data_IF_668168833676
#
_entry.id   IF_668168833676
#
_cell.length_a   1.000
_cell.length_b   1.000
_cell.length_c   1.000
_cell.angle_alpha   90.00
_cell.angle_beta   90.00
_cell.angle_gamma   90.00
#
_symmetry.space_group_name_H-M   'P 1'
#
loop_
_entity.id
_entity.type
_entity.pdbx_description
1 polymer ?
#
# COMPACT_ATOMS: atom_id res chain seq x y z
N UNK A 1 39.06 25.35 -6.90
CA UNK A 1 39.51 26.20 -5.56
C UNK A 1 40.80 25.53 -5.48
N UNK A 2 42.08 25.61 -5.45
CA UNK A 2 43.09 25.31 -4.67
C UNK A 2 44.34 24.86 -5.46
N UNK A 3 44.16 25.17 -6.85
CA UNK A 3 45.56 24.54 -7.64
C UNK A 3 45.93 23.14 -6.99
N UNK A 4 45.38 22.36 -6.33
CA UNK A 4 45.90 21.02 -5.92
C UNK A 4 45.45 19.90 -7.32
N UNK A 5 45.91 19.39 -8.04
CA UNK A 5 45.99 18.16 -8.88
C UNK A 5 45.21 17.00 -8.12
N UNK A 6 43.90 16.99 -8.03
CA UNK A 6 42.98 15.93 -7.75
C UNK A 6 43.80 14.19 -8.50
N UNK A 7 44.26 13.44 -8.19
CA UNK A 7 45.03 12.01 -8.85
C UNK A 7 43.39 11.35 -9.00
N UNK A 8 43.30 10.82 -10.47
CA UNK A 8 42.17 9.95 -10.88
C UNK A 8 41.99 9.04 -9.80
N UNK A 9 41.07 8.73 -8.79
CA UNK A 9 40.96 7.52 -8.19
C UNK A 9 39.49 6.83 -8.46
N UNK A 10 39.60 5.62 -8.68
CA UNK A 10 38.29 4.77 -9.05
C UNK A 10 37.44 5.02 -7.94
N UNK A 11 37.50 5.23 -6.57
CA UNK A 11 36.42 5.45 -5.55
C UNK A 11 36.85 6.61 -5.38
N UNK A 12 36.26 7.75 -4.39
CA UNK A 12 36.37 8.56 -3.61
C UNK A 12 35.11 8.95 -2.62
N UNK A 13 35.47 9.61 -1.54
CA UNK A 13 34.41 9.64 -0.22
C UNK A 13 34.48 10.97 -0.04
N UNK A 14 32.94 11.40 -0.32
CA UNK A 14 32.49 12.58 -0.02
C UNK A 14 31.45 13.05 0.42
N UNK A 15 31.85 13.61 1.85
CA UNK A 15 30.23 14.06 3.15
C UNK A 15 29.91 12.50 3.55
N UNK A 16 30.84 11.04 3.31
CA UNK A 16 29.97 9.99 3.71
C UNK A 16 29.54 9.27 3.06
N UNK A 17 29.74 9.88 1.34
CA UNK A 17 29.00 9.28 0.14
C UNK A 17 29.93 8.85 -0.30
N UNK A 18 30.27 7.62 -0.93
CA UNK A 18 31.29 6.95 -1.64
C UNK A 18 30.76 6.90 -3.37
N UNK A 19 31.64 7.90 -4.41
CA UNK A 19 31.27 7.84 -5.39
C UNK A 19 32.31 7.36 -6.30
N UNK A 20 31.96 6.83 -7.00
CA UNK A 20 32.71 5.27 -8.11
C UNK A 20 32.83 5.94 -9.21
N UNK A 21 33.88 6.05 -9.77
CA UNK A 21 34.35 6.92 -11.45
C UNK A 21 33.44 6.56 -12.33
N UNK A 22 32.65 5.56 -12.33
CA UNK A 22 31.11 5.59 -12.99
C UNK A 22 29.95 6.09 -12.76
N UNK A 23 29.64 6.68 -11.41
CA UNK A 23 28.82 7.54 -10.80
C UNK A 23 27.76 6.60 -10.42
N UNK A 24 28.30 4.80 -10.76
CA UNK A 24 26.83 4.03 -10.43
C UNK A 24 26.63 3.57 -8.86
N UNK A 25 27.82 4.33 -7.72
CA UNK A 25 27.56 4.25 -6.48
C UNK A 25 27.12 3.00 -6.06
N UNK A 26 27.59 2.40 -6.55
CA UNK A 26 27.08 0.55 -6.33
C UNK A 26 27.74 0.50 -4.74
N UNK A 27 29.32 0.69 -4.56
CA UNK A 27 30.10 0.46 -3.42
C UNK A 27 29.22 0.96 -2.22
N UNK A 28 28.61 2.65 -2.41
CA UNK A 28 28.05 3.20 -1.62
C UNK A 28 26.89 2.67 -0.74
N UNK A 29 25.92 2.34 -1.77
CA UNK A 29 24.93 1.41 -1.48
C UNK A 29 24.89 0.46 -0.68
N UNK A 30 26.11 -0.80 -1.22
CA UNK A 30 26.14 -2.20 -0.48
C UNK A 30 27.04 -1.50 0.99
N UNK A 31 27.60 -0.73 0.82
CA UNK A 31 28.19 -0.13 2.57
C UNK A 31 26.89 0.23 3.61
N UNK A 32 26.15 0.66 2.98
CA UNK A 32 24.59 1.40 3.39
C UNK A 32 23.82 0.02 4.32
N UNK A 33 23.67 -0.29 2.92
CA UNK A 33 23.02 -1.89 3.19
C UNK A 33 23.86 -2.87 4.24
N UNK A 34 25.27 -2.81 4.32
CA UNK A 34 25.49 -3.73 5.59
C UNK A 34 25.91 -3.31 7.00
N UNK A 35 25.73 -1.84 6.78
CA UNK A 35 25.80 -0.93 8.14
C UNK A 35 23.97 -1.30 8.53
N UNK A 36 23.14 -1.38 7.90
CA UNK A 36 21.47 -1.61 8.01
C UNK A 36 22.07 -2.80 8.68
N UNK A 37 21.82 -3.63 7.98
CA UNK A 37 22.05 -5.11 8.15
C UNK A 37 22.35 -5.51 9.83
N UNK A 38 23.84 -5.05 9.91
CA UNK A 38 24.48 -5.17 11.17
C UNK A 38 23.80 -4.60 12.34
N UNK A 39 23.32 -3.90 12.50
CA UNK A 39 22.53 -2.84 13.29
C UNK A 39 21.27 -3.64 13.73
N UNK A 40 20.44 -4.69 12.60
CA UNK A 40 19.30 -5.61 12.49
C UNK A 40 19.46 -6.38 13.44
N UNK A 41 20.66 -7.41 12.73
CA UNK A 41 21.51 -8.59 13.78
C UNK A 41 21.82 -8.16 14.59
N UNK A 42 21.98 -7.17 15.26
CA UNK A 42 22.12 -6.85 16.84
C UNK A 42 21.11 -7.02 17.59
N UNK A 43 19.87 -6.11 17.30
CA UNK A 43 18.61 -5.70 17.52
C UNK A 43 17.79 -7.30 17.89
N UNK A 44 18.35 -7.79 16.90
CA UNK A 44 17.26 -9.27 16.76
C UNK A 44 18.18 -10.21 17.38
N UNK A 45 19.44 -10.55 18.17
CA UNK A 45 20.01 -10.71 18.75
C UNK A 45 19.36 -10.50 20.12
N UNK A 46 19.19 -9.16 20.57
CA UNK A 46 18.84 -8.78 21.75
C UNK A 46 17.42 -8.93 22.31
N UNK A 47 16.57 -9.09 21.21
CA UNK A 47 15.15 -9.32 21.27
C UNK A 47 14.70 -10.85 21.33
N UNK A 48 15.84 -11.31 21.24
CA UNK A 48 15.71 -13.17 21.22
C UNK A 48 16.10 -13.12 22.84
N UNK A 49 17.10 -12.29 23.85
CA UNK A 49 17.45 -12.79 24.88
C UNK A 49 16.10 -12.13 26.11
N UNK A 50 15.64 -11.63 25.41
CA UNK A 50 14.35 -10.81 26.34
C UNK A 50 13.02 -10.96 25.67
N UNK A 51 12.20 -12.16 25.57
CA UNK A 51 10.87 -12.56 25.37
C UNK A 51 10.19 -11.79 24.25
N UNK A 52 10.72 -11.46 23.09
CA UNK A 52 10.15 -10.63 21.91
C UNK A 52 10.12 -9.04 22.15
N UNK A 53 10.64 -8.30 21.01
CA UNK A 53 10.51 -6.99 21.21
C UNK A 53 9.22 -6.54 20.63
N UNK A 54 8.54 -5.87 21.19
CA UNK A 54 7.26 -4.99 21.35
C UNK A 54 7.02 -4.57 19.60
N UNK A 55 6.45 -4.77 18.51
CA UNK A 55 6.66 -3.69 16.95
C UNK A 55 6.68 -2.40 17.02
N UNK A 56 5.95 -1.68 18.43
CA UNK A 56 6.25 -0.02 18.45
C UNK A 56 7.74 0.23 18.93
N UNK A 57 8.24 -0.57 19.83
CA UNK A 57 10.25 -0.35 20.03
C UNK A 57 10.72 -0.89 18.78
N UNK A 58 10.63 -1.32 17.95
CA UNK A 58 10.91 -1.82 16.64
C UNK A 58 11.07 -0.79 15.81
N UNK A 59 9.53 -0.26 15.98
CA UNK A 59 9.12 0.53 14.61
C UNK A 59 10.19 2.29 15.25
N UNK A 60 10.17 2.53 16.43
CA UNK A 60 11.03 3.25 16.70
C UNK A 60 12.31 3.53 16.59
N UNK A 61 12.85 2.32 17.06
CA UNK A 61 14.52 1.85 16.70
C UNK A 61 14.52 1.96 15.03
N UNK A 62 13.79 1.44 14.04
CA UNK A 62 13.67 1.68 12.61
C UNK A 62 14.31 2.93 12.22
N UNK A 63 13.16 3.67 12.46
CA UNK A 63 12.75 5.32 12.47
C UNK A 63 13.65 6.14 13.01
N UNK A 64 14.29 5.57 14.11
CA UNK A 64 15.19 6.51 14.79
C UNK A 64 16.84 6.22 13.95
N UNK A 65 17.02 4.53 14.03
CA UNK A 65 18.59 4.48 13.47
C UNK A 65 18.70 4.05 12.09
N UNK A 66 17.79 2.98 11.58
CA UNK A 66 18.14 2.77 10.18
C UNK A 66 17.60 3.32 9.07
N UNK A 67 16.67 4.20 9.31
CA UNK A 67 15.84 4.86 8.40
C UNK A 67 16.86 6.18 8.02
N UNK A 68 17.87 6.83 9.07
CA UNK A 68 18.20 7.90 8.37
C UNK A 68 19.69 7.79 8.06
N UNK A 69 20.53 6.34 8.20
CA UNK A 69 21.36 5.85 7.56
C UNK A 69 21.23 5.38 6.41
N UNK A 70 19.94 5.40 5.86
CA UNK A 70 19.84 4.84 4.30
C UNK A 70 19.00 5.98 3.87
N UNK A 71 18.16 6.68 4.60
CA UNK A 71 18.17 8.26 3.42
C UNK A 71 18.66 9.24 3.32
N UNK A 72 20.43 9.24 4.13
CA UNK A 72 21.20 9.89 3.89
C UNK A 72 21.83 10.01 2.77
N UNK A 73 21.66 11.30 1.76
CA UNK A 73 22.09 11.97 0.42
C UNK A 73 21.56 10.88 -0.61
N UNK A 74 20.39 10.40 -0.32
CA UNK A 74 19.35 9.63 -1.03
C UNK A 74 19.23 10.22 -2.24
N UNK A 75 18.60 11.63 -2.52
CA UNK A 75 18.61 12.19 -3.72
C UNK A 75 19.72 12.01 -4.68
N UNK A 76 21.17 11.71 -4.00
CA UNK A 76 21.83 12.09 -4.87
C UNK A 76 22.52 10.61 -5.62
N UNK A 77 22.43 9.08 -5.11
CA UNK A 77 22.49 7.88 -5.41
C UNK A 77 21.48 7.37 -6.11
N UNK A 78 20.84 7.56 -5.52
CA UNK A 78 19.08 6.74 -6.53
C UNK A 78 18.40 7.05 -7.73
N UNK A 79 18.87 8.08 -8.38
CA UNK A 79 18.42 8.27 -9.84
C UNK A 79 19.59 7.10 -10.59
N UNK A 80 20.73 7.08 -9.84
CA UNK A 80 21.83 6.15 -10.59
C UNK A 80 22.26 4.65 -10.43
N UNK A 81 21.39 4.07 -8.96
CA UNK A 81 21.35 3.32 -8.23
C UNK A 81 20.39 1.86 -9.41
N UNK A 82 19.62 2.84 -10.78
CA UNK A 82 18.67 2.07 -11.14
C UNK A 82 19.14 0.82 -12.01
N UNK A 83 20.29 0.44 -11.34
CA UNK A 83 20.58 -1.24 -12.00
C UNK A 83 19.82 -2.41 -11.04
N UNK A 84 19.12 -3.30 -11.67
CA UNK A 84 18.37 -4.49 -11.09
C UNK A 84 18.68 -5.18 -9.76
N UNK A 85 20.26 -5.05 -9.53
CA UNK A 85 21.33 -5.43 -8.33
C UNK A 85 20.74 -5.11 -7.08
N UNK A 86 21.07 -3.82 -7.11
CA UNK A 86 20.82 -2.79 -6.12
C UNK A 86 19.16 -2.90 -5.26
N UNK A 87 18.57 -2.76 -6.01
CA UNK A 87 16.67 -3.38 -5.80
C UNK A 87 17.10 -4.57 -5.06
N UNK A 88 17.43 -5.71 -5.62
CA UNK A 88 17.94 -6.98 -4.82
C UNK A 88 18.52 -7.02 -3.94
N UNK A 89 19.30 -6.37 -3.73
CA UNK A 89 20.31 -5.95 -2.35
C UNK A 89 19.44 -5.43 -1.37
N UNK A 90 18.93 -4.21 -1.38
CA UNK A 90 17.92 -3.73 -0.66
C UNK A 90 16.30 -4.76 -0.50
N UNK A 91 16.21 -5.55 -1.04
CA UNK A 91 15.12 -6.36 -1.01
C UNK A 91 15.56 -7.42 -0.41
N UNK A 92 16.58 -7.86 -0.17
CA UNK A 92 17.51 -8.81 0.97
C UNK A 92 17.86 -8.66 2.22
N UNK A 93 18.17 -7.08 2.61
CA UNK A 93 17.87 -6.93 3.65
C UNK A 93 16.38 -6.51 3.90
N UNK A 94 15.75 -6.30 3.18
CA UNK A 94 14.27 -6.03 3.56
C UNK A 94 13.39 -7.59 3.44
N UNK A 95 14.25 -8.64 2.94
CA UNK A 95 13.58 -9.84 3.29
C UNK A 95 14.17 -10.17 4.15
N UNK A 96 15.50 -10.76 4.59
CA UNK A 96 15.75 -11.07 6.22
C UNK A 96 14.77 -10.27 7.70
N UNK A 97 13.74 -9.23 7.34
CA UNK A 97 12.63 -9.35 8.11
C UNK A 97 11.78 -9.69 7.56
N UNK A 98 11.30 -10.16 6.24
CA UNK A 98 10.26 -10.69 5.80
C UNK A 98 10.12 -11.93 6.87
N UNK A 99 10.75 -12.95 7.21
CA UNK A 99 10.20 -13.75 8.03
C UNK A 99 11.05 -13.94 9.48
N UNK A 100 9.89 -13.44 10.66
CA UNK A 100 10.19 -14.12 11.94
C UNK A 100 10.17 -15.77 11.45
N UNK A 101 11.29 -16.54 12.09
CA UNK A 101 11.46 -17.88 11.81
C UNK A 101 9.93 -18.79 13.15
N UNK A 102 8.86 -18.30 12.62
CA UNK A 102 8.13 -18.94 13.14
C UNK A 102 7.98 -20.90 12.91
N UNK A 103 8.66 -21.43 13.79
CA UNK A 103 8.76 -22.78 13.98
C UNK A 103 7.43 -23.29 15.02
N UNK A 104 6.72 -23.82 14.07
CA UNK A 104 5.46 -24.27 14.59
C UNK A 104 5.07 -25.73 13.94
N UNK A 105 5.22 -26.64 14.73
CA UNK A 105 4.70 -28.20 14.22
C UNK A 105 3.93 -28.12 13.12
N UNK A 106 3.86 -29.30 11.89
CA UNK A 106 2.99 -29.63 10.91
C UNK A 106 1.51 -30.63 11.82
N UNK A 107 0.63 -29.67 11.97
CA UNK A 107 -0.87 -30.41 12.30
C UNK A 107 -1.86 -29.33 12.19
N UNK A 108 -2.91 -29.96 11.59
CA UNK A 108 -4.16 -28.93 11.20
C UNK A 108 -4.59 -28.32 12.38
N UNK A 109 -5.63 -27.60 11.70
CA UNK A 109 -6.48 -26.88 12.09
C UNK A 109 -6.87 -25.94 10.95
N UNK A 110 -8.87 -25.67 10.76
CA UNK A 110 -9.30 -24.94 9.80
C UNK A 110 -8.98 -23.14 10.05
N UNK A 111 -8.53 -22.33 9.29
CA UNK A 111 -8.21 -20.81 9.49
C UNK A 111 -9.42 -20.57 9.64
N UNK A 112 -10.00 -19.88 11.04
CA UNK A 112 -10.39 -18.62 11.13
C UNK A 112 -9.36 -17.70 11.65
N UNK A 113 -9.35 -16.94 10.38
CA UNK A 113 -8.38 -15.18 11.37
C UNK A 113 -9.44 -14.51 11.83
N UNK A 114 -8.45 -14.36 13.01
CA UNK A 114 -8.68 -13.21 14.07
C UNK A 114 -8.71 -12.14 13.72
N UNK A 115 -9.45 -11.27 14.74
CA UNK A 115 -9.54 -9.56 14.23
C UNK A 115 -8.15 -8.99 14.02
N UNK A 116 -6.87 -9.50 14.32
CA UNK A 116 -5.41 -9.03 14.80
C UNK A 116 -4.68 -8.99 13.07
N UNK A 117 -5.03 -9.81 12.28
CA UNK A 117 -4.56 -10.10 10.98
C UNK A 117 -4.98 -9.05 9.72
N UNK A 118 -5.89 -8.81 10.09
CA UNK A 118 -6.37 -7.82 8.97
C UNK A 118 -6.06 -6.17 9.24
N UNK A 119 -5.49 -6.29 10.38
CA UNK A 119 -5.09 -4.63 11.16
C UNK A 119 -3.65 -4.67 11.29
N UNK A 120 -3.26 -5.84 10.53
CA UNK A 120 -1.64 -5.63 11.25
C UNK A 120 -0.91 -5.03 10.39
N UNK A 121 0.00 -4.13 10.91
CA UNK A 121 0.62 -2.56 10.17
C UNK A 121 1.09 -3.37 9.35
N UNK A 122 1.03 -3.34 7.72
CA UNK A 122 2.06 -3.64 6.60
C UNK A 122 3.28 -2.90 7.19
N UNK A 123 4.32 -3.76 7.58
CA UNK A 123 6.03 -3.09 8.04
C UNK A 123 6.01 -1.96 6.98
N UNK A 124 6.61 -0.84 7.32
CA UNK A 124 7.53 0.10 7.05
C UNK A 124 7.68 -0.09 5.50
N UNK A 125 8.63 -1.38 5.16
CA UNK A 125 9.16 -1.84 3.87
C UNK A 125 8.09 -2.45 3.26
N UNK A 126 6.84 -2.40 3.47
CA UNK A 126 5.86 -2.62 2.33
C UNK A 126 5.62 -1.02 1.68
N UNK A 127 5.61 -0.07 2.28
CA UNK A 127 5.33 1.37 1.55
C UNK A 127 6.28 1.43 0.83
N UNK A 128 5.69 2.47 -0.37
CA UNK A 128 6.35 3.03 -1.85
C UNK A 128 7.56 3.71 -1.46
N UNK A 129 8.66 3.78 -2.13
CA UNK A 129 9.68 4.87 -1.63
C UNK A 129 9.12 5.75 -1.80
N UNK A 130 9.76 6.95 -0.87
CA UNK A 130 8.82 8.48 -1.28
C UNK A 130 9.34 8.97 -2.74
N UNK A 131 10.49 8.01 -3.38
CA UNK A 131 10.52 9.07 -5.19
C UNK A 131 9.35 8.12 -5.93
N UNK A 132 8.96 6.94 -5.46
CA UNK A 132 7.67 6.22 -6.34
C UNK A 132 6.61 6.70 -6.12
N UNK A 133 6.03 7.89 -4.94
CA UNK A 133 4.42 8.10 -4.37
C UNK A 133 3.95 8.71 -5.85
N UNK A 134 2.74 7.90 -6.01
CA UNK A 134 1.80 9.09 -6.76
C UNK A 134 0.95 9.66 -6.01
N UNK A 135 0.97 10.75 -7.07
CA UNK A 135 0.11 12.03 -6.33
C UNK A 135 -1.74 11.56 -6.77
N UNK A 136 -2.46 10.83 -5.94
CA UNK A 136 -3.85 10.50 -6.04
C UNK A 136 -4.69 11.56 -5.92
N UNK A 137 -5.51 12.12 -7.08
CA UNK A 137 -5.67 13.06 -7.19
C UNK A 137 -7.33 12.62 -5.93
N UNK A 138 -7.59 13.11 -4.78
CA UNK A 138 -8.80 13.32 -4.40
C UNK A 138 -9.61 14.60 -4.75
N UNK A 139 -10.86 13.90 -5.19
CA UNK A 139 -12.01 15.21 -5.12
C UNK A 139 -13.39 15.21 -4.23
N UNK A 140 -13.76 15.80 -3.42
CA UNK A 140 -14.69 16.31 -2.62
C UNK A 140 -15.87 16.10 -3.77
N UNK A 141 -16.73 15.72 -3.62
CA UNK A 141 -18.11 15.69 -4.86
C UNK A 141 -19.48 16.16 -3.58
N UNK A 142 -19.92 17.71 -3.31
CA UNK A 142 -20.68 17.78 -2.29
C UNK A 142 -22.34 17.87 -3.17
N UNK A 143 -22.00 18.23 -4.36
CA UNK A 143 -23.06 18.38 -5.15
C UNK A 143 -22.96 17.82 -6.56
N UNK A 144 -24.95 17.78 -6.86
CA UNK A 144 -24.64 16.69 -8.53
C UNK A 144 -23.89 17.43 -9.57
N UNK A 145 -24.05 18.95 -10.07
CA UNK A 145 -23.45 19.56 -10.98
C UNK A 145 -22.10 19.15 -10.90
N UNK A 146 -21.21 19.43 -9.79
CA UNK A 146 -19.64 18.98 -9.69
C UNK A 146 -19.84 17.76 -10.13
N UNK A 147 -20.69 16.57 -9.84
CA UNK A 147 -20.55 15.40 -10.58
C UNK A 147 -20.31 15.17 -11.95
N UNK A 148 -21.82 15.84 -12.78
CA UNK A 148 -21.60 15.62 -13.89
C UNK A 148 -20.28 16.45 -14.82
N UNK A 149 -19.83 17.46 -14.25
CA UNK A 149 -18.60 18.03 -14.80
C UNK A 149 -17.20 17.42 -14.44
N UNK A 150 -17.41 16.60 -13.82
CA UNK A 150 -16.06 15.85 -13.60
C UNK A 150 -16.66 14.35 -13.88
N UNK A 151 -17.65 13.62 -14.25
CA UNK A 151 -18.19 12.15 -14.78
C UNK A 151 -17.86 11.76 -15.98
N UNK A 152 -16.57 12.44 -16.76
CA UNK A 152 -16.10 11.87 -17.85
C UNK A 152 -14.61 10.61 -17.94
N UNK A 153 -15.31 9.50 -17.07
CA UNK A 153 -15.03 8.40 -17.00
C UNK A 153 -15.18 7.20 -17.72
N UNK A 154 -14.49 6.42 -18.66
CA UNK A 154 -15.07 5.72 -19.18
C UNK A 154 -15.66 4.50 -18.40
N UNK A 155 -14.99 4.16 -16.99
CA UNK A 155 -15.66 3.14 -15.68
C UNK A 155 -15.48 3.41 -14.66
N UNK A 156 -16.61 3.67 -14.00
CA UNK A 156 -17.11 4.46 -12.75
C UNK A 156 -17.57 3.07 -11.61
N UNK A 157 -16.78 3.09 -10.55
CA UNK A 157 -16.73 2.50 -9.58
C UNK A 157 -16.99 2.57 -8.39
N UNK A 158 -18.03 2.39 -7.46
CA UNK A 158 -19.27 2.75 -6.24
C UNK A 158 -18.70 1.72 -5.57
N UNK A 159 -18.21 2.30 -4.40
CA UNK A 159 -17.89 1.38 -3.38
C UNK A 159 -18.63 1.56 -1.89
N UNK A 160 -18.91 0.08 -1.10
CA UNK A 160 -19.43 0.53 -0.06
C UNK A 160 -19.40 -0.61 1.29
N UNK A 161 -19.39 -0.14 2.52
CA UNK A 161 -19.35 -1.13 3.69
C UNK A 161 -19.98 -0.92 4.32
N UNK A 162 -21.03 -2.23 4.87
CA UNK A 162 -22.22 -2.12 5.51
C UNK A 162 -21.96 -3.37 6.73
N UNK A 163 -22.57 -3.04 7.69
CA UNK A 163 -22.44 -3.86 9.18
C UNK A 163 -24.17 -3.54 9.77
N UNK A 164 -24.64 -4.95 9.76
CA UNK A 164 -26.27 -4.97 10.28
C UNK A 164 -25.80 -6.57 11.08
N UNK A 165 -26.66 -6.28 12.50
CA UNK A 165 -26.97 -7.49 13.06
C UNK A 165 -25.68 -8.76 13.23
N UNK A 166 -24.79 -7.64 13.77
CA UNK A 166 -22.66 -8.32 13.65
C UNK A 166 -22.52 -9.09 12.37
N UNK A 167 -23.52 -8.90 10.54
CA UNK A 167 -23.04 -9.29 10.06
C UNK A 167 -22.05 -8.03 9.34
N UNK A 168 -21.06 -8.34 8.65
CA UNK A 168 -20.23 -7.18 7.71
C UNK A 168 -19.75 -7.73 6.36
N UNK A 169 -20.06 -6.56 5.24
CA UNK A 169 -20.12 -6.77 4.07
C UNK A 169 -19.64 -5.74 3.20
N UNK A 170 -18.84 -5.71 2.64
CA UNK A 170 -18.46 -5.13 1.33
C UNK A 170 -18.83 -5.12 0.02
N UNK A 171 -19.09 -4.45 -0.78
CA UNK A 171 -19.45 -4.58 -2.17
C UNK A 171 -18.56 -3.09 -3.07
N UNK A 172 -19.07 -3.61 -4.16
CA UNK A 172 -18.58 -2.13 -5.20
C UNK A 172 -19.51 -2.86 -6.56
N UNK A 173 -20.30 -1.81 -6.69
CA UNK A 173 -20.91 -1.78 -8.29
C UNK A 173 -19.83 -1.03 -9.37
N UNK A 174 -19.50 -1.68 -10.64
CA UNK A 174 -18.87 -1.18 -11.80
C UNK A 174 -20.04 -0.93 -12.78
N UNK A 175 -19.84 0.65 -13.24
CA UNK A 175 -20.53 0.89 -14.38
C UNK A 175 -19.79 1.82 -15.95
N UNK A 176 -20.39 1.14 -16.69
CA UNK A 176 -19.92 1.90 -18.19
C UNK A 176 -21.05 3.25 -18.19
N UNK A 177 -21.12 4.16 -18.30
CA UNK A 177 -22.00 5.62 -18.10
C UNK A 177 -23.21 5.14 -17.24
N UNK A 178 -24.22 4.22 -17.70
CA UNK A 178 -25.49 4.10 -16.71
C UNK A 178 -25.49 2.79 -17.07
N UNK A 179 -25.06 2.38 -17.54
CA UNK A 179 -25.51 0.51 -17.70
C UNK A 179 -24.48 -0.73 -16.17
N UNK A 180 -25.02 -1.14 -15.26
CA UNK A 180 -24.12 -1.62 -14.54
C UNK A 180 -23.47 -2.85 -15.09
N UNK A 181 -22.54 -2.59 -15.49
CA UNK A 181 -21.33 -3.94 -16.07
C UNK A 181 -21.14 -5.30 -15.15
N UNK A 182 -20.80 -4.70 -14.03
CA UNK A 182 -20.60 -6.09 -13.06
C UNK A 182 -20.25 -5.38 -11.07
N UNK A 183 -21.03 -6.72 -10.60
CA UNK A 183 -21.32 -5.70 -9.26
C UNK A 183 -20.17 -6.95 -8.25
N UNK A 184 -19.46 -6.87 -7.42
CA UNK A 184 -18.82 -7.23 -6.40
C UNK A 184 -19.71 -7.82 -4.75
N UNK A 185 -19.20 -8.63 -4.38
CA UNK A 185 -20.25 -8.78 -2.61
C UNK A 185 -19.18 -9.56 -1.90
N UNK A 186 -18.57 -9.05 -0.72
CA UNK A 186 -17.54 -9.51 -0.40
C UNK A 186 -18.20 -9.49 1.47
N UNK A 187 -18.44 -10.58 1.50
CA UNK A 187 -18.19 -11.17 3.47
C UNK A 187 -17.27 -10.97 4.20
N UNK A 188 -17.23 -10.37 5.16
CA UNK A 188 -16.10 -9.95 6.29
C UNK A 188 -17.01 -10.82 7.46
N UNK A 189 -15.95 -11.62 8.30
CA UNK A 189 -16.25 -11.95 9.68
C UNK A 189 -16.84 -10.75 10.57
N UNK A 190 -17.98 -11.26 11.82
CA UNK A 190 -18.80 -10.49 12.36
C UNK A 190 -18.23 -9.39 13.05
N UNK A 191 -16.99 -9.81 13.08
CA UNK A 191 -16.06 -8.84 14.14
C UNK A 191 -15.27 -7.83 13.68
N UNK A 192 -15.82 -7.75 12.44
CA UNK A 192 -14.82 -6.27 11.15
C UNK A 192 -15.67 -5.08 11.57
N UNK A 193 -15.09 -4.20 11.28
CA UNK A 193 -15.69 -2.60 11.32
C UNK A 193 -16.23 -2.50 9.91
N UNK A 194 -17.26 -1.05 10.23
CA UNK A 194 -17.86 -0.87 8.60
C UNK A 194 -16.62 -0.20 8.16
N UNK A 195 -15.70 0.62 8.69
CA UNK A 195 -14.57 1.21 7.89
C UNK A 195 -13.13 0.36 7.02
N UNK A 196 -13.37 -1.09 8.40
CA UNK A 196 -12.17 -2.35 7.37
C UNK A 196 -13.26 -2.41 6.38
N UNK A 197 -15.01 -2.86 6.32
CA UNK A 197 -15.06 -3.44 5.02
C UNK A 197 -15.12 -1.95 3.60
N UNK A 198 -15.24 -0.69 4.14
CA UNK A 198 -15.01 0.35 3.09
C UNK A 198 -13.81 0.12 2.77
N UNK A 199 -12.31 0.27 3.23
CA UNK A 199 -11.27 -0.01 2.72
C UNK A 199 -11.09 -1.56 1.72
N UNK A 200 -11.65 -2.97 2.14
CA UNK A 200 -11.80 -3.47 1.64
C UNK A 200 -12.19 -3.39 0.14
N UNK A 201 -13.10 -2.59 0.36
CA UNK A 201 -14.33 -2.00 -1.06
C UNK A 201 -13.14 -1.62 -2.16
N UNK A 202 -12.46 -0.73 -1.59
CA UNK A 202 -11.69 0.44 -2.02
C UNK A 202 -10.87 -0.58 -2.72
N UNK A 203 -10.06 -0.95 -1.73
CA UNK A 203 -8.97 -1.92 -2.30
C UNK A 203 -9.06 -3.37 -3.62
N UNK A 204 -10.62 -3.73 -3.15
CA UNK A 204 -11.40 -4.61 -4.17
C UNK A 204 -11.36 -3.78 -5.60
N UNK A 205 -12.02 -2.55 -5.88
CA UNK A 205 -11.93 -1.56 -6.70
C UNK A 205 -10.72 -1.43 -7.39
N UNK A 206 -9.48 -1.21 -6.93
CA UNK A 206 -8.74 -1.03 -7.45
C UNK A 206 -7.36 -2.30 -8.16
N UNK A 207 -8.13 -3.62 -7.78
CA UNK A 207 -7.78 -5.10 -8.60
C UNK A 207 -8.85 -4.96 -9.91
N UNK A 208 -10.01 -4.89 -9.90
CA UNK A 208 -10.65 -4.20 -11.01
C UNK A 208 -9.95 -3.19 -12.12
N UNK A 209 -9.71 -2.05 -11.60
CA UNK A 209 -9.48 -1.27 -12.75
C UNK A 209 -7.75 -1.69 -13.33
N UNK A 210 -7.43 -2.80 -12.55
CA UNK A 210 -5.77 -3.30 -12.73
C UNK A 210 -6.15 -4.61 -14.28
N UNK A 211 -7.25 -5.09 -13.85
CA UNK A 211 -8.01 -6.05 -14.90
C UNK A 211 -8.61 -5.71 -16.18
N UNK A 212 -9.23 -4.30 -15.64
CA UNK A 212 -9.45 -4.02 -17.03
C UNK A 212 -9.18 -3.30 -18.07
N UNK A 213 -9.63 -3.46 -19.15
CA UNK A 213 -9.01 -2.90 -20.88
C UNK A 213 -9.14 -1.32 -20.80
N UNK A 214 -10.34 -0.61 -20.24
CA UNK A 214 -10.62 1.10 -20.53
C UNK A 214 -8.98 1.52 -19.35
N UNK A 215 -9.11 2.63 -20.23
CA UNK A 215 -7.85 3.48 -19.78
C UNK A 215 -8.20 4.59 -18.61
N UNK A 216 -9.78 5.19 -18.19
CA UNK A 216 -9.85 5.75 -17.00
C UNK A 216 -11.03 5.23 -16.15
N UNK A 217 -10.82 6.21 -15.19
CA UNK A 217 -11.09 5.13 -14.04
C UNK A 217 -11.88 6.15 -13.11
N UNK A 218 -13.10 6.09 -12.69
CA UNK A 218 -13.80 7.23 -11.27
C UNK A 218 -13.57 6.28 -10.24
N UNK A 219 -13.45 6.04 -8.97
CA UNK A 219 -13.95 5.33 -7.48
C UNK A 219 -14.18 6.65 -6.86
N UNK A 220 -15.65 6.46 -6.36
CA UNK A 220 -16.59 6.77 -5.36
C UNK A 220 -16.90 6.26 -4.56
N UNK A 221 -16.70 6.70 -2.94
CA UNK A 221 -17.15 6.27 -1.81
C UNK A 221 -17.06 7.00 -0.77
N UNK A 222 -18.25 7.06 -0.19
CA UNK A 222 -19.04 7.74 1.08
C UNK A 222 -18.00 7.83 2.11
N UNK A 223 -17.16 6.77 2.25
CA UNK A 223 -16.20 6.94 3.58
C UNK A 223 -14.77 7.83 2.99
N UNK A 224 -15.06 9.22 3.58
CA UNK A 224 -14.22 9.39 4.12
C UNK A 224 -13.04 8.98 4.40
N UNK A 225 -12.91 8.43 5.58
CA UNK A 225 -11.94 7.83 6.37
C UNK A 225 -10.97 6.73 5.72
N UNK A 226 -11.73 5.91 4.66
CA UNK A 226 -11.02 4.74 4.02
C UNK A 226 -10.10 5.75 2.86
N UNK A 227 -11.03 6.63 2.25
CA UNK A 227 -10.25 7.27 1.18
C UNK A 227 -9.23 7.74 2.08
N UNK A 228 -8.79 8.51 2.65
CA UNK A 228 -7.82 9.32 3.48
C UNK A 228 -6.58 8.31 3.87
N UNK A 229 -7.17 7.46 4.44
CA UNK A 229 -6.01 6.14 4.72
C UNK A 229 -5.28 5.60 3.54
N UNK A 230 -6.06 4.92 2.42
CA UNK A 230 -5.41 4.88 0.71
C UNK A 230 -4.34 6.04 0.63
N UNK A 231 -4.54 7.48 0.69
CA UNK A 231 -4.25 8.43 0.13
C UNK A 231 -2.82 8.68 0.74
N UNK A 232 -3.14 9.00 2.55
CA UNK A 232 -1.53 8.93 3.30
C UNK A 232 -1.13 7.49 2.96
N UNK A 233 0.32 8.02 2.34
CA UNK A 233 1.60 7.51 2.01
C UNK A 233 1.98 6.96 3.16
N UNK A 234 2.06 7.99 4.51
CA UNK A 234 2.36 7.22 6.15
C UNK A 234 1.54 6.12 6.35
N UNK A 235 0.17 5.96 5.95
CA UNK A 235 -0.50 5.07 6.64
C UNK A 235 0.15 3.65 5.83
N UNK A 236 0.29 2.64 6.66
CA UNK A 236 0.90 1.10 6.78
C UNK A 236 -0.17 0.62 6.77
N UNK A 237 -1.16 0.53 6.44
CA UNK A 237 -2.80 -0.47 6.65
C UNK A 237 -2.16 -1.37 5.26
N UNK A 238 -1.84 -2.80 6.03
CA UNK A 238 -2.17 -4.07 4.71
C UNK A 238 -2.80 -2.94 3.31
N UNK A 239 -4.39 -3.14 3.76
CA UNK A 239 -5.14 -3.08 2.18
C UNK A 239 -5.06 -1.47 1.64
N UNK A 240 -4.11 -0.58 2.09
CA UNK A 240 -3.81 0.68 1.80
C UNK A 240 -2.66 0.51 0.83
N UNK A 241 -1.76 0.07 1.10
CA UNK A 241 -0.55 -0.04 0.80
C UNK A 241 -0.69 -0.83 -0.37
N UNK A 242 -1.37 -2.05 0.05
CA UNK A 242 -1.45 -2.74 -1.58
C UNK A 242 -2.63 -1.79 -2.72
N UNK A 243 -3.76 -1.20 -2.11
CA UNK A 243 -4.01 -0.47 -2.61
C UNK A 243 -3.49 0.44 -4.07
N UNK A 244 -2.46 1.29 -3.31
CA UNK A 244 -1.37 2.11 -3.77
C UNK A 244 -0.72 1.35 -4.53
N UNK A 245 0.12 0.20 -4.31
CA UNK A 245 0.96 0.16 -5.17
C UNK A 245 0.27 -0.85 -6.54
N UNK A 246 -1.35 -1.26 -6.59
CA UNK A 246 -2.15 -1.52 -7.65
C UNK A 246 -2.05 0.02 -8.30
N UNK A 247 -2.55 0.86 -7.61
CA UNK A 247 -2.62 2.32 -8.05
C UNK A 247 -1.48 2.30 -8.60
N UNK A 248 -0.58 2.77 -8.29
CA UNK A 248 0.84 2.60 -9.22
C UNK A 248 1.11 1.77 -10.48
N UNK A 249 1.15 0.34 -10.29
CA UNK A 249 0.95 -0.68 -11.39
C UNK A 249 -0.21 0.28 -12.72
N UNK A 250 -0.74 0.60 -11.77
CA UNK A 250 -2.32 0.75 -13.04
C UNK A 250 -1.81 2.53 -13.83
N UNK A 251 -1.11 2.99 -13.31
CA UNK A 251 -1.05 4.36 -13.73
C UNK A 251 0.74 3.79 -14.66
N UNK A 252 1.45 2.89 -14.26
CA UNK A 252 2.17 2.27 -15.24
C UNK A 252 2.00 2.37 -16.53
N UNK A 253 0.62 1.47 -16.95
CA UNK A 253 -0.06 1.02 -17.54
C UNK A 253 -1.03 2.01 -18.50
N UNK A 254 -0.66 3.15 -17.67
CA UNK A 254 -1.44 4.40 -18.42
C UNK A 254 -2.52 4.34 -18.30
N UNK A 255 -3.34 4.17 -17.83
CA UNK A 255 -4.52 3.75 -16.53
C UNK A 255 -4.67 5.03 -15.38
N UNK A 256 -5.65 6.20 -15.99
CA UNK A 256 -5.83 7.28 -15.25
C UNK A 256 -7.20 7.09 -13.63
N UNK A 257 -6.64 7.07 -12.85
CA UNK A 257 -7.68 6.82 -12.01
C UNK A 257 -7.78 8.05 -10.38
N UNK A 258 -8.95 8.31 -10.61
CA UNK A 258 -9.31 9.32 -9.55
C UNK A 258 -10.55 9.21 -8.44
N UNK A 259 -10.01 9.62 -7.25
CA UNK A 259 -10.90 9.09 -6.32
C UNK A 259 -11.72 10.02 -5.97
N UNK A 260 -13.27 9.72 -5.64
CA UNK A 260 -14.30 10.93 -5.38
C UNK A 260 -15.08 10.28 -3.94
N UNK A 261 -14.47 11.33 -3.43
CA UNK A 261 -15.79 11.57 -1.84
C UNK A 261 -17.13 11.85 -2.32
N UNK A 262 -18.04 11.24 -2.14
CA UNK A 262 -19.41 11.87 -2.11
C UNK A 262 -20.56 11.33 -0.95
N UNK A 263 -21.26 12.18 -0.75
CA UNK A 263 -22.28 11.95 0.37
C UNK A 263 -22.94 11.24 0.12
N UNK A 264 -23.40 10.00 1.37
CA UNK A 264 -24.13 8.89 1.26
C UNK A 264 -25.60 9.29 1.46
N UNK A 265 -26.03 8.01 0.77
CA UNK A 265 -27.93 8.61 0.01
C UNK A 265 -28.09 10.02 -0.87
N UNK A 266 -27.12 10.36 -1.54
CA UNK A 266 -27.59 11.46 -2.13
C UNK A 266 -28.31 10.89 -3.58
N UNK A 267 -28.63 9.92 -3.59
CA UNK A 267 -29.79 9.73 -4.95
C UNK A 267 -28.91 8.99 -6.12
N UNK A 268 -27.66 8.29 -5.67
CA UNK A 268 -26.93 8.69 -6.87
C UNK A 268 -26.92 6.62 -7.20
N UNK A 269 -27.69 6.65 -8.26
CA UNK A 269 -28.00 4.55 -8.23
C UNK A 269 -26.74 3.66 -7.90
N UNK A 270 -25.26 4.21 -8.69
CA UNK A 270 -24.67 3.41 -8.27
C UNK A 270 -23.78 3.46 -7.20
N UNK A 271 -23.86 4.42 -5.96
CA UNK A 271 -24.02 4.40 -4.57
C UNK A 271 -25.03 3.00 -4.12
N UNK A 272 -26.30 4.05 -4.17
CA UNK A 272 -27.12 3.15 -3.55
C UNK A 272 -27.03 1.48 -4.01
N UNK A 273 -27.01 0.97 -5.20
CA UNK A 273 -26.67 -0.29 -5.70
C UNK A 273 -25.44 -0.87 -4.71
N UNK A 274 -24.56 -0.21 -4.39
CA UNK A 274 -23.57 -0.54 -3.68
C UNK A 274 -23.67 -0.73 -1.98
N UNK A 275 -24.26 -0.11 -1.35
CA UNK A 275 -25.38 -0.03 -0.42
C UNK A 275 -25.56 -1.32 -0.15
N UNK A 276 -26.89 -1.32 -0.69
CA UNK A 276 -27.74 -2.67 -1.28
C UNK A 276 -26.78 -3.88 -1.06
N UNK A 277 -25.85 -3.89 -2.03
CA UNK A 277 -25.23 -4.90 -2.19
C UNK A 277 -24.38 -5.38 -0.79
N UNK A 278 -23.87 -4.35 -0.25
CA UNK A 278 -23.14 -4.72 1.16
C UNK A 278 -23.93 -5.16 2.33
N UNK A 279 -25.19 -4.81 2.47
CA UNK A 279 -26.17 -5.43 3.18
C UNK A 279 -26.29 -6.60 2.49
N UNK A 280 -26.84 -7.24 1.23
CA UNK A 280 -27.34 -8.60 1.19
C UNK A 280 -26.22 -9.60 0.86
N UNK A 281 -24.70 -9.20 1.46
CA UNK A 281 -23.64 -10.40 1.94
C UNK A 281 -24.28 -10.84 3.01
N UNK A 282 -25.42 -11.58 3.32
CA UNK A 282 -25.84 -12.36 4.48
C UNK A 282 -25.78 -13.73 4.44
N UNK A 283 -25.35 -14.20 3.61
CA UNK A 283 -25.06 -15.80 3.33
C UNK A 283 -24.00 -16.14 2.25
N UNK A 284 -22.74 -16.55 2.55
CA UNK A 284 -22.12 -17.65 1.17
C UNK A 284 -20.73 -17.73 1.56
N UNK A 285 -20.41 -18.64 2.51
CA UNK A 285 -19.12 -19.84 2.50
C UNK A 285 -19.98 -20.85 2.25
N UNK A 286 -20.48 -21.24 0.79
CA UNK A 286 -20.53 -22.06 -0.29
C UNK A 286 -19.24 -22.75 -0.54
N UNK A 287 -18.61 -23.28 0.23
CA UNK A 287 -18.13 -24.50 -0.34
C UNK A 287 -18.35 -25.00 -1.72
N UNK A 288 -17.91 -24.91 -3.24
CA UNK A 288 -17.95 -25.44 -3.99
C UNK A 288 -17.25 -26.93 -3.41
N UNK A 289 -18.26 -28.04 -2.93
CA UNK A 289 -17.44 -29.50 -3.32
C UNK A 289 -16.95 -29.80 -4.64
#
# INVERSE_FOLDING_TARGET
MGGIDIAMSREIKLLGVTIDDRLTFNTHVANVCRKATGIYKLLSRAARVSWGLNPDIVRIIYTATIEPIILYAASVWAPAAKKLMTIKQLQVVQQCVRRPHCTRPRGECPLELGDREIERVAPAIEAPHPAERISLRLVSLVDREQLNQNSDFEIRIFTDGSRIEGKVGAALSVWNSETEIKAFKLALPGYCTVYQAELLAICKATHVILGHPASSFGVYSDSMAALQTVINHSCLHPLAVESRDKLTTASLQGKVVTLFWIKAHAGMEGNERADQLAQKCRFGLQKKT
#
